data_IF_589445426677
#
_entry.id   IF_589445426677
#
_cell.length_a   1.000
_cell.length_b   1.000
_cell.length_c   1.000
_cell.angle_alpha   90.00
_cell.angle_beta   90.00
_cell.angle_gamma   90.00
#
_symmetry.space_group_name_H-M   'P 1'
#
loop_
_entity.id
_entity.type
_entity.pdbx_description
1 polymer ?
#
# COMPACT_ATOMS: atom_id res chain seq x y z
N UNK A 1 -5.37 -24.51 -2.67
CA UNK A 1 -4.21 -23.59 -2.53
C UNK A 1 -3.10 -24.39 -1.63
N UNK A 2 -1.51 -24.22 -2.47
CA UNK A 2 -0.81 -24.56 -1.31
C UNK A 2 -0.89 -24.46 -0.13
N UNK A 3 -0.42 -24.99 0.50
CA UNK A 3 0.34 -24.50 2.23
C UNK A 3 1.22 -23.61 2.28
N UNK A 4 2.04 -23.47 1.38
CA UNK A 4 3.29 -22.49 1.47
C UNK A 4 2.36 -20.78 1.51
N UNK A 5 1.21 -20.92 1.23
CA UNK A 5 0.41 -18.91 1.11
C UNK A 5 0.22 -19.60 2.94
N UNK A 6 0.10 -20.11 3.51
CA UNK A 6 0.23 -20.15 5.15
C UNK A 6 1.41 -19.58 5.73
N UNK A 7 1.00 -18.96 6.89
CA UNK A 7 2.20 -18.69 7.73
C UNK A 7 1.96 -19.54 9.15
N UNK A 8 3.38 -19.66 10.01
CA UNK A 8 2.86 -20.42 10.90
C UNK A 8 3.40 -19.47 11.92
N UNK A 9 2.92 -19.65 13.55
CA UNK A 9 3.06 -19.12 14.36
C UNK A 9 2.92 -20.78 15.45
N UNK A 10 3.55 -20.24 16.28
CA UNK A 10 3.40 -21.00 17.94
C UNK A 10 2.08 -21.78 17.96
N UNK A 11 1.91 -22.75 17.66
CA UNK A 11 0.50 -23.51 17.93
C UNK A 11 -0.90 -22.90 16.24
N UNK A 12 -0.17 -22.35 15.56
CA UNK A 12 -1.33 -22.01 14.50
C UNK A 12 -0.90 -21.42 13.27
N UNK A 13 -1.69 -21.98 12.15
CA UNK A 13 -1.24 -20.97 10.66
C UNK A 13 -2.60 -20.45 10.42
N UNK A 14 -2.13 -19.52 9.73
CA UNK A 14 -2.93 -18.14 9.71
C UNK A 14 -2.40 -17.34 8.38
N UNK A 15 -3.36 -17.06 7.65
CA UNK A 15 -3.18 -16.09 5.89
C UNK A 15 -3.96 -14.70 6.93
N UNK A 16 -3.49 -13.69 6.76
CA UNK A 16 -4.12 -12.29 6.99
C UNK A 16 -3.92 -11.29 5.66
N UNK A 17 -4.61 -11.01 4.95
CA UNK A 17 -4.34 -9.86 3.67
C UNK A 17 -5.26 -9.42 3.70
N UNK A 18 -4.89 -8.05 3.32
CA UNK A 18 -5.78 -6.70 2.85
C UNK A 18 -5.42 -6.05 1.74
N UNK A 19 -6.57 -5.67 1.08
CA UNK A 19 -6.68 -4.80 0.10
C UNK A 19 -6.53 -3.63 0.17
N UNK A 20 -5.56 -2.35 0.71
CA UNK A 20 -6.24 -1.30 0.79
C UNK A 20 -5.87 -0.44 -0.52
N UNK A 21 -6.44 0.35 -0.16
CA UNK A 21 -6.49 2.10 -1.24
C UNK A 21 -6.30 3.08 -0.51
N UNK A 22 -5.78 3.64 -1.06
CA UNK A 22 -5.58 5.30 -0.62
C UNK A 22 -5.37 6.72 -1.66
N UNK A 23 -5.30 8.20 -1.49
CA UNK A 23 -5.03 8.65 -2.35
C UNK A 23 -4.16 10.12 -1.56
N UNK A 24 -3.51 10.86 -2.39
CA UNK A 24 -2.95 11.93 -2.05
C UNK A 24 -4.04 12.94 -1.76
N UNK A 25 -3.85 13.82 -0.89
CA UNK A 25 -5.08 15.22 -0.71
C UNK A 25 -5.42 15.72 -1.45
N UNK A 26 -6.74 16.12 -1.54
CA UNK A 26 -7.29 16.72 -2.78
C UNK A 26 -7.53 15.84 -4.06
N UNK A 27 -7.16 14.52 -3.82
CA UNK A 27 -6.95 13.79 -5.24
C UNK A 27 -6.04 14.21 -6.24
N UNK A 28 -4.81 14.69 -6.35
CA UNK A 28 -4.07 15.75 -7.14
C UNK A 28 -3.23 14.29 -7.40
N UNK A 29 -3.03 14.53 -9.04
CA UNK A 29 -2.33 13.75 -9.64
C UNK A 29 -0.68 13.61 -10.08
N UNK A 30 -0.69 13.44 -8.44
CA UNK A 30 0.92 13.89 -8.29
C UNK A 30 1.98 12.57 -7.85
N UNK A 31 1.41 11.50 -8.35
CA UNK A 31 1.92 10.16 -8.41
C UNK A 31 2.12 9.92 -9.50
N UNK A 32 3.11 10.35 -10.15
CA UNK A 32 3.98 9.61 -11.83
C UNK A 32 5.22 10.29 -11.73
N UNK A 33 5.49 9.30 -12.92
CA UNK A 33 6.74 9.38 -13.11
C UNK A 33 7.99 9.16 -12.57
N UNK A 34 9.10 9.85 -11.79
CA UNK A 34 10.00 9.31 -10.86
C UNK A 34 9.07 9.63 -9.14
N UNK A 35 8.03 9.84 -8.98
CA UNK A 35 7.34 9.80 -7.71
C UNK A 35 6.97 8.56 -8.01
N UNK A 36 6.47 8.06 -8.42
CA UNK A 36 5.67 6.72 -8.60
C UNK A 36 7.03 5.64 -8.60
N UNK A 37 7.95 5.71 -9.00
CA UNK A 37 9.03 4.56 -8.57
C UNK A 37 9.54 4.76 -7.67
N UNK A 38 9.46 6.16 -7.61
CA UNK A 38 10.13 6.22 -5.87
C UNK A 38 9.68 5.64 -4.68
N UNK A 39 8.13 6.09 -5.03
CA UNK A 39 6.86 5.45 -3.78
C UNK A 39 6.73 4.33 -3.75
N UNK A 40 6.99 3.19 -4.78
CA UNK A 40 6.85 1.69 -4.92
C UNK A 40 8.16 1.30 -4.40
N UNK A 41 9.51 1.80 -4.41
CA UNK A 41 10.52 1.91 -3.56
C UNK A 41 10.62 1.68 -2.09
N UNK A 42 9.86 2.95 -2.08
CA UNK A 42 9.80 2.83 -0.25
C UNK A 42 8.75 2.00 0.17
N UNK A 43 7.32 1.85 -0.43
CA UNK A 43 6.42 0.76 0.19
C UNK A 43 7.17 -0.91 0.28
N UNK A 44 7.65 -1.38 -0.73
CA UNK A 44 8.58 -1.94 -0.44
C UNK A 44 9.71 -2.36 0.81
N UNK A 45 10.03 -0.82 0.79
CA UNK A 45 11.72 -1.31 2.13
C UNK A 45 10.42 -1.12 3.49
N UNK A 46 9.18 -0.18 3.08
CA UNK A 46 8.22 -0.42 4.46
C UNK A 46 7.83 -1.92 5.07
N UNK A 47 7.42 -2.63 3.73
CA UNK A 47 6.93 -4.28 4.18
C UNK A 47 8.21 -4.78 4.20
N UNK A 48 9.29 -4.75 3.69
CA UNK A 48 10.13 -5.43 4.10
C UNK A 48 10.33 -5.49 5.67
N UNK A 49 10.51 -4.47 6.39
CA UNK A 49 10.95 -3.86 7.74
C UNK A 49 10.40 -4.49 8.40
N UNK A 50 8.65 -4.40 8.19
CA UNK A 50 7.40 -4.92 9.15
C UNK A 50 6.90 -5.79 8.93
N UNK A 51 7.74 -6.83 7.82
CA UNK A 51 6.92 -8.32 7.38
C UNK A 51 5.72 -8.27 6.67
N UNK A 52 5.53 -7.17 6.28
CA UNK A 52 4.01 -7.51 5.45
C UNK A 52 4.68 -7.86 3.74
N UNK A 53 4.01 -8.59 3.24
CA UNK A 53 4.36 -9.26 2.33
C UNK A 53 3.49 -8.95 1.18
N UNK A 54 3.96 -7.97 -0.09
CA UNK A 54 3.29 -7.41 -1.06
C UNK A 54 3.38 -8.44 -2.06
N UNK A 55 2.04 -8.75 -2.47
CA UNK A 55 1.12 -9.94 -3.15
C UNK A 55 0.93 -9.52 -4.79
N UNK A 56 0.94 -7.81 -4.70
CA UNK A 56 0.28 -6.79 -5.86
C UNK A 56 0.33 -5.33 -5.62
N UNK A 57 0.89 -4.66 -6.28
CA UNK A 57 0.76 -2.85 -5.94
C UNK A 57 0.78 -2.42 -7.24
N UNK A 58 -0.06 -1.30 -7.73
CA UNK A 58 0.26 -0.66 -8.41
C UNK A 58 -0.65 0.71 -7.77
N UNK A 59 0.66 1.53 -8.62
CA UNK A 59 0.33 2.91 -8.08
C UNK A 59 -0.12 4.00 -9.43
N UNK A 60 -1.19 4.95 -9.06
CA UNK A 60 -2.07 5.06 -10.36
C UNK A 60 -1.64 6.33 -10.10
N UNK A 61 -2.03 7.50 -11.21
CA UNK A 61 -1.79 9.07 -10.93
C UNK A 61 -2.10 9.70 -9.35
N UNK A 62 -3.63 9.46 -8.93
CA UNK A 62 -4.49 9.98 -7.89
C UNK A 62 -5.07 9.20 -6.45
N UNK A 63 -4.13 7.66 -6.86
CA UNK A 63 -4.36 7.25 -5.73
C UNK A 63 -2.76 5.68 -5.89
N UNK A 64 -2.94 4.55 -4.80
CA UNK A 64 -2.24 3.75 -4.65
C UNK A 64 -3.44 2.48 -4.34
N UNK A 65 -3.38 0.94 -4.88
CA UNK A 65 -3.90 0.06 -4.77
C UNK A 65 -2.55 -0.93 -4.09
N UNK A 66 -2.92 -1.47 -2.63
CA UNK A 66 -2.06 -2.34 -2.57
C UNK A 66 -2.42 -3.56 -2.07
N UNK A 67 -1.93 -4.94 -2.30
CA UNK A 67 -2.36 -6.28 -1.57
C UNK A 67 -1.42 -6.84 -0.60
N UNK A 68 -1.45 -6.83 0.65
CA UNK A 68 -0.29 -7.10 1.32
C UNK A 68 -0.94 -8.84 2.35
N UNK A 69 -0.29 -9.42 2.50
CA UNK A 69 0.10 -10.47 3.85
C UNK A 69 0.24 -9.59 4.70
N UNK A 70 -0.11 -10.11 6.22
CA UNK A 70 0.60 -9.38 7.41
C UNK A 70 0.49 -10.27 8.30
N UNK A 71 1.42 -10.26 9.43
CA UNK A 71 1.52 -10.48 10.40
C UNK A 71 0.37 -10.57 11.63
N UNK A 72 -0.06 -12.18 12.08
CA UNK A 72 -1.16 -11.97 13.07
C UNK A 72 -1.31 -10.87 14.25
N UNK A 73 -0.84 -10.13 14.92
CA UNK A 73 -0.84 -9.46 15.67
C UNK A 73 -1.16 -7.74 15.08
N UNK A 74 -1.18 -7.86 14.04
CA UNK A 74 -1.12 -6.48 13.15
C UNK A 74 -2.92 -5.95 13.18
N UNK A 75 -3.53 -5.15 13.73
CA UNK A 75 -4.75 -4.63 13.03
C UNK A 75 -4.60 -3.33 11.87
N UNK A 76 -5.68 -3.87 10.95
CA UNK A 76 -5.42 -3.15 9.58
C UNK A 76 -5.36 -1.66 9.86
N UNK A 77 -5.68 -0.64 10.80
CA UNK A 77 -5.43 1.08 10.48
C UNK A 77 -4.13 1.29 11.29
N UNK A 78 -3.49 0.15 11.25
CA UNK A 78 -2.02 0.68 12.02
C UNK A 78 -1.45 0.08 10.79
N UNK A 79 -1.80 -0.80 10.34
CA UNK A 79 -1.11 -1.30 9.01
C UNK A 79 -1.31 0.24 8.22
N UNK A 80 -2.12 0.84 7.98
CA UNK A 80 -2.43 1.88 7.01
C UNK A 80 -1.68 2.85 7.53
N UNK A 81 -1.71 3.27 8.80
CA UNK A 81 -1.16 4.22 9.09
C UNK A 81 0.26 4.06 9.32
N UNK A 82 1.14 2.78 9.17
CA UNK A 82 2.51 2.80 8.91
C UNK A 82 2.95 2.74 7.93
N UNK A 83 1.99 2.42 7.01
CA UNK A 83 2.56 2.60 5.58
C UNK A 83 2.32 4.13 4.77
N UNK A 84 1.05 5.01 5.50
CA UNK A 84 1.19 5.97 5.01
C UNK A 84 1.89 7.12 5.45
N UNK A 85 2.15 7.23 6.92
CA UNK A 85 3.17 7.95 7.19
C UNK A 85 4.52 7.83 7.16
N UNK A 86 4.98 6.88 7.10
CA UNK A 86 6.50 6.57 6.46
C UNK A 86 6.51 7.07 5.33
N UNK A 87 5.93 6.44 4.48
CA UNK A 87 5.90 6.74 3.24
C UNK A 87 5.84 8.32 2.59
N UNK A 88 4.80 9.33 3.26
CA UNK A 88 5.03 10.62 3.19
C UNK A 88 5.78 11.02 3.41
N UNK A 89 6.62 11.15 4.49
CA UNK A 89 7.96 11.31 5.54
C UNK A 89 8.93 11.28 4.20
N UNK A 90 9.11 10.07 3.68
CA UNK A 90 10.26 9.73 2.58
C UNK A 90 9.88 10.05 1.65
N UNK A 91 8.79 10.35 0.56
CA UNK A 91 8.31 10.75 -0.01
C UNK A 91 8.89 12.66 -0.10
N UNK A 92 8.10 13.43 1.27
CA UNK A 92 8.67 14.96 0.91
C UNK A 92 10.26 14.83 1.11
N UNK A 93 11.10 14.13 1.85
CA UNK A 93 12.31 13.58 1.81
C UNK A 93 12.84 13.73 0.08
N UNK A 94 12.55 12.55 -0.40
CA UNK A 94 12.87 12.87 -2.19
C UNK A 94 12.43 13.70 -2.62
N UNK A 95 11.57 14.60 -2.37
CA UNK A 95 11.01 15.52 -3.43
C UNK A 95 10.82 16.71 -2.51
N UNK A 96 11.36 17.42 -2.28
CA UNK A 96 11.29 19.06 -1.95
C UNK A 96 10.06 19.68 -2.37
N UNK A 97 10.24 19.53 -3.85
CA UNK A 97 9.25 20.63 -4.64
C UNK A 97 7.19 19.80 -4.49
N UNK A 98 7.53 18.66 -4.03
CA UNK A 98 6.18 17.95 -3.76
C UNK A 98 5.89 18.53 -2.54
N UNK A 99 6.55 18.44 -1.69
CA UNK A 99 6.38 19.25 -0.09
C UNK A 99 5.80 20.35 -0.20
N UNK A 100 6.72 20.87 -1.45
CA UNK A 100 6.29 22.54 -1.45
C UNK A 100 4.75 22.44 -2.17
N UNK A 101 4.47 22.09 -2.56
CA UNK A 101 3.08 21.68 -3.53
C UNK A 101 2.19 21.49 -2.45
N UNK A 102 2.29 20.74 -0.98
CA UNK A 102 1.35 20.62 0.16
C UNK A 102 1.64 21.53 1.18
N UNK A 103 2.30 22.61 0.63
CA UNK A 103 2.87 23.12 1.82
C UNK A 103 1.29 23.83 3.08
N UNK A 104 0.41 24.51 2.37
CA UNK A 104 -0.38 24.73 2.82
C UNK A 104 -1.24 23.83 3.74
N UNK A 105 -1.93 22.36 3.44
CA UNK A 105 -2.31 21.39 4.08
C UNK A 105 -1.25 20.96 4.89
N UNK A 106 0.19 20.99 4.58
CA UNK A 106 1.10 20.19 5.17
C UNK A 106 0.81 18.89 4.96
N UNK A 107 0.60 17.96 4.53
CA UNK A 107 0.11 16.50 4.24
C UNK A 107 0.56 15.97 2.67
N UNK A 108 0.41 15.05 3.18
CA UNK A 108 0.59 14.04 1.00
C UNK A 108 -0.30 13.33 1.16
N UNK A 109 -1.22 12.77 2.24
CA UNK A 109 -2.09 11.65 1.81
C UNK A 109 -3.42 12.58 2.36
N UNK A 110 -4.55 11.71 1.75
CA UNK A 110 -5.80 12.41 2.20
C UNK A 110 -6.27 11.52 3.46
N UNK A 111 -6.78 12.13 4.50
CA UNK A 111 -7.57 10.95 5.61
C UNK A 111 -7.82 9.74 5.40
N UNK A 112 -8.72 9.82 4.76
CA UNK A 112 -9.07 8.59 4.31
C UNK A 112 -8.59 7.41 3.72
N UNK A 113 -9.57 6.28 3.78
CA UNK A 113 -8.52 5.00 3.31
C UNK A 113 -9.40 4.24 2.70
N UNK A 114 -9.54 3.12 2.02
CA UNK A 114 -10.61 1.49 1.93
C UNK A 114 -9.13 0.29 2.40
N UNK A 115 -10.26 -0.27 3.30
CA UNK A 115 -9.41 -1.53 3.48
C UNK A 115 -10.70 -2.50 3.18
N UNK A 116 -9.93 -4.35 2.91
CA UNK A 116 -10.90 -5.27 2.88
C UNK A 116 -10.02 -6.14 3.01
N UNK A 117 -10.68 -6.88 4.21
CA UNK A 117 -9.80 -8.62 4.39
C UNK A 117 -10.18 -9.05 2.45
N UNK A 118 -9.38 -9.91 2.41
CA UNK A 118 -9.45 -10.88 1.24
C UNK A 118 -9.24 -12.55 1.82
N UNK A 119 -10.27 -13.18 1.26
CA UNK A 119 -10.29 -14.59 1.83
C UNK A 119 -9.19 -15.42 0.40
N UNK A 120 -8.61 -16.25 1.26
CA UNK A 120 -7.65 -17.00 -0.46
C UNK A 120 -8.50 -17.14 -1.32
N UNK A 121 -9.55 -17.83 -1.34
CA UNK A 121 -10.14 -18.14 -2.67
C UNK A 121 -10.07 -16.99 -3.72
N UNK A 122 -10.20 -15.54 -3.58
CA UNK A 122 -10.33 -14.52 -4.38
C UNK A 122 -8.97 -13.70 -4.63
N UNK A 123 -7.81 -14.48 -3.95
CA UNK A 123 -6.54 -13.89 -3.97
C UNK A 123 -6.22 -13.35 -5.36
N UNK A 124 -6.44 -14.50 -6.59
CA UNK A 124 -5.57 -14.68 -7.76
C UNK A 124 -6.68 -13.30 -8.22
N UNK A 125 -8.02 -13.76 -7.93
CA UNK A 125 -8.92 -11.96 -8.74
C UNK A 125 -8.56 -10.90 -8.04
N UNK A 126 -8.63 -11.10 -7.20
CA UNK A 126 -7.78 -9.26 -6.43
C UNK A 126 -6.65 -8.81 -7.03
N UNK A 127 -5.23 -9.82 -7.26
CA UNK A 127 -4.28 -9.34 -7.72
C UNK A 127 -4.43 -9.29 -9.31
N UNK A 128 -4.95 -9.93 -9.89
CA UNK A 128 -5.38 -9.10 -11.32
C UNK A 128 -6.01 -7.97 -11.66
N UNK A 129 -7.00 -8.08 -10.30
CA UNK A 129 -7.70 -6.31 -10.51
C UNK A 129 -6.82 -5.36 -10.57
N UNK A 130 -6.14 -5.74 -9.60
CA UNK A 130 -4.86 -4.76 -9.98
C UNK A 130 -4.00 -4.75 -10.13
N UNK A 131 -3.44 -5.38 -10.83
CA UNK A 131 -2.69 -4.94 -12.15
C UNK A 131 -3.10 -4.46 -13.44
N UNK A 132 -4.26 -4.86 -13.69
CA UNK A 132 -5.07 -4.73 -14.70
C UNK A 132 -5.68 -3.19 -14.53
N UNK A 133 -5.26 -2.44 -13.27
CA UNK A 133 -5.54 -0.64 -13.35
C UNK A 133 -4.70 -0.25 -14.51
N UNK A 134 -3.42 -0.33 -15.02
CA UNK A 134 -3.07 0.47 -15.58
C UNK A 134 -3.60 0.30 -17.13
N UNK A 135 -4.06 -0.79 -17.34
CA UNK A 135 -4.56 -0.67 -18.64
C UNK A 135 -6.02 -0.12 -19.32
N UNK A 136 -6.51 0.24 -18.00
CA UNK A 136 -7.91 0.72 -18.03
C UNK A 136 -7.74 2.59 -17.69
N UNK A 137 -6.30 3.08 -17.50
CA UNK A 137 -5.99 4.35 -17.65
C UNK A 137 -6.38 5.62 -18.98
#
# INVERSE_FOLDING_TARGET
MSEEQYHSASHCKYLIQYHIIWCPEFRFSVLKGNVEETLKQILQKICDDYNYHIKALEVMPDHIHIFIDVPQTVAPCDVVRTLKSISAIELFKVFPELKQFYARCGVLWSRGYFVSTVGHISEAAVIKYIEDQKSHE
#
